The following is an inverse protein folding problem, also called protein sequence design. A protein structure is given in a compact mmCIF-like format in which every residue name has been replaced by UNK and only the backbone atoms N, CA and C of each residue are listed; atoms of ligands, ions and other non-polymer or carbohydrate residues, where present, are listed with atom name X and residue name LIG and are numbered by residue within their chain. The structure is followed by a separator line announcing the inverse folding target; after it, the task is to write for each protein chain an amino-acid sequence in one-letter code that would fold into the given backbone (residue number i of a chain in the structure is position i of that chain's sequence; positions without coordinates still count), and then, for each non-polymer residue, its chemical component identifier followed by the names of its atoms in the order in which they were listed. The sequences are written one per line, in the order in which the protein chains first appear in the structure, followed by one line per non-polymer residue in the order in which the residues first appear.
data_IF_383322591358
#
_entry.id   IF_383322591358
#
_cell.length_a   1.000
_cell.length_b   1.000
_cell.length_c   1.000
_cell.angle_alpha   90.00
_cell.angle_beta   90.00
_cell.angle_gamma   90.00
#
_symmetry.space_group_name_H-M   'P 1'
#
loop_
_entity.id
_entity.type
_entity.pdbx_description
1 polymer ?
#
# COMPACT_ATOMS: atom_id res chain seq x y z
N UNK A 1 -23.56 0.71 12.62
CA UNK A 1 -22.36 1.38 12.27
C UNK A 1 -21.58 0.57 11.94
N UNK A 2 -19.89 1.29 11.05
CA UNK A 2 -19.22 0.54 10.87
C UNK A 2 -18.30 -0.73 11.86
N UNK A 3 -17.88 -0.58 13.26
CA UNK A 3 -18.19 -1.21 14.50
C UNK A 3 -18.64 -2.17 14.13
N UNK A 4 -20.12 -2.14 14.10
CA UNK A 4 -20.79 -3.34 14.03
C UNK A 4 -20.97 -4.49 12.80
N UNK A 5 -20.74 -3.89 11.71
CA UNK A 5 -20.30 -4.40 10.08
C UNK A 5 -19.36 -5.20 10.35
N UNK A 6 -18.27 -4.84 10.69
CA UNK A 6 -16.85 -5.46 10.77
C UNK A 6 -17.38 -6.40 12.17
N UNK A 7 -17.35 -6.12 13.39
CA UNK A 7 -18.28 -6.95 14.41
C UNK A 7 -18.59 -8.41 13.77
N UNK A 8 -19.61 -7.88 12.88
CA UNK A 8 -20.51 -9.27 12.09
C UNK A 8 -19.65 -9.81 10.93
N UNK A 9 -18.48 -9.40 10.29
CA UNK A 9 -17.44 -10.26 10.09
C UNK A 9 -17.11 -10.70 10.70
N UNK A 10 -16.35 -10.44 11.53
CA UNK A 10 -15.26 -11.25 12.66
C UNK A 10 -16.10 -12.38 13.13
N UNK A 11 -17.11 -12.22 13.69
CA UNK A 11 -18.01 -12.95 14.79
C UNK A 11 -18.28 -14.32 13.46
N UNK A 12 -18.83 -13.88 11.86
CA UNK A 12 -19.12 -14.84 10.90
C UNK A 12 -17.48 -15.64 10.28
N UNK A 13 -16.65 -14.64 10.47
CA UNK A 13 -15.74 -15.64 10.68
C UNK A 13 -15.48 -17.28 11.27
N UNK A 14 -16.19 -17.17 12.55
CA UNK A 14 -16.21 -18.71 13.47
C UNK A 14 -15.06 -19.07 13.68
N UNK A 15 -13.55 -18.33 13.82
CA UNK A 15 -12.79 -18.66 13.86
C UNK A 15 -11.70 -17.58 14.61
N UNK A 16 -11.32 -18.00 16.18
CA UNK A 16 -10.04 -16.84 16.80
C UNK A 16 -8.95 -17.31 16.25
N UNK A 17 -8.74 -17.85 15.58
CA UNK A 17 -6.95 -17.96 15.16
C UNK A 17 -7.12 -16.99 14.01
N UNK A 18 -8.07 -16.55 12.83
CA UNK A 18 -7.85 -15.83 12.14
C UNK A 18 -7.46 -14.23 12.59
N UNK A 19 -6.35 -13.84 12.43
CA UNK A 19 -5.95 -11.99 12.37
C UNK A 19 -7.04 -11.40 11.20
N UNK A 20 -7.57 -10.24 11.82
CA UNK A 20 -7.83 -8.96 10.85
C UNK A 20 -7.03 -7.75 10.83
N UNK A 21 -6.85 -6.99 10.06
CA UNK A 21 -6.38 -5.77 9.42
C UNK A 21 -7.14 -5.23 9.18
N UNK A 22 -8.04 -3.96 9.65
CA UNK A 22 -8.72 -3.24 9.15
C UNK A 22 -8.20 -2.35 7.63
N UNK A 23 -9.16 -2.33 7.07
CA UNK A 23 -8.42 -1.14 5.31
C UNK A 23 -9.32 0.22 5.47
N UNK A 24 -8.28 1.19 6.02
CA UNK A 24 -8.29 2.67 5.90
C UNK A 24 -8.13 3.10 4.44
N UNK A 25 -8.93 3.15 3.91
CA UNK A 25 -8.91 3.79 2.41
C UNK A 25 -10.05 4.72 2.05
N UNK A 26 -10.34 5.56 2.60
CA UNK A 26 -11.33 6.51 2.33
C UNK A 26 -11.92 7.05 0.87
N UNK A 27 -10.84 7.51 0.11
CA UNK A 27 -10.88 7.25 -1.25
C UNK A 27 -11.57 6.83 -1.94
N UNK A 28 -12.04 5.14 -1.50
CA UNK A 28 -12.25 4.16 -1.89
C UNK A 28 -13.36 3.45 -1.13
N UNK A 29 -13.73 3.62 0.08
CA UNK A 29 -14.81 2.75 0.70
C UNK A 29 -15.54 4.17 1.35
N UNK A 30 -15.39 5.31 0.91
CA UNK A 30 -16.49 6.42 0.99
C UNK A 30 -16.16 6.51 2.61
N UNK A 31 -15.13 5.78 3.96
CA UNK A 31 -15.79 5.77 5.35
C UNK A 31 -13.80 5.62 5.96
N UNK A 32 -13.82 6.17 7.15
CA UNK A 32 -12.92 6.65 7.59
C UNK A 32 -12.83 5.63 9.04
N UNK A 33 -12.15 5.15 9.78
CA UNK A 33 -11.73 4.68 10.44
C UNK A 33 -11.14 5.77 11.45
N UNK A 34 -12.20 6.24 12.67
CA UNK A 34 -12.04 6.93 13.85
C UNK A 34 -11.00 6.43 15.00
N UNK A 35 -10.19 6.59 15.52
CA UNK A 35 -9.55 6.05 16.56
C UNK A 35 -10.88 5.58 17.96
N UNK A 36 -11.81 6.43 18.04
CA UNK A 36 -13.05 5.40 18.81
C UNK A 36 -13.53 4.31 18.01
N UNK A 37 -13.57 4.39 16.80
CA UNK A 37 -14.20 3.12 16.21
C UNK A 37 -13.09 2.14 16.42
N UNK A 38 -11.60 2.19 16.26
CA UNK A 38 -10.81 1.33 16.15
C UNK A 38 -10.68 0.98 17.67
N UNK A 39 -11.14 2.11 18.39
CA UNK A 39 -10.67 1.56 20.02
C UNK A 39 -11.48 0.25 20.25
N UNK A 40 -13.09 0.73 19.68
CA UNK A 40 -14.18 -0.01 20.25
C UNK A 40 -13.62 -1.61 19.67
N UNK A 41 -13.57 -1.71 18.68
CA UNK A 41 -12.87 -3.01 17.52
C UNK A 41 -12.21 -3.84 18.17
N UNK A 42 -11.07 -2.56 18.89
CA UNK A 42 -9.86 -3.38 19.78
C UNK A 42 -10.80 -4.17 21.24
N UNK A 43 -11.11 -3.39 21.82
CA UNK A 43 -11.88 -3.77 23.05
C UNK A 43 -12.84 -4.99 22.85
N UNK A 44 -13.77 -5.05 21.89
CA UNK A 44 -14.76 -6.23 21.41
C UNK A 44 -13.91 -7.29 21.08
N UNK A 45 -13.16 -7.17 20.38
CA UNK A 45 -12.06 -8.28 19.60
C UNK A 45 -11.00 -8.24 19.97
N UNK A 46 -9.82 -8.60 20.82
CA UNK A 46 -8.66 -7.71 21.23
C UNK A 46 -8.09 -9.20 20.91
N UNK A 47 -8.35 -10.33 20.37
CA UNK A 47 -7.64 -11.37 19.34
C UNK A 47 -7.58 -11.48 18.29
N UNK A 48 -8.43 -10.50 17.92
CA UNK A 48 -8.14 -10.86 16.22
C UNK A 48 -8.18 -9.39 15.54
N UNK A 49 -8.45 -8.29 16.13
CA UNK A 49 -8.69 -7.42 15.50
C UNK A 49 -6.88 -6.69 15.66
N UNK A 50 -5.96 -7.07 14.53
CA UNK A 50 -4.69 -7.27 14.70
C UNK A 50 -3.90 -5.50 14.45
N UNK A 51 -4.46 -4.83 13.33
CA UNK A 51 -3.95 -3.69 12.76
C UNK A 51 -4.27 -3.37 12.05
N UNK A 52 -4.31 -2.28 11.51
CA UNK A 52 -4.90 -1.45 10.52
C UNK A 52 -3.61 -1.30 9.12
N UNK A 53 -4.26 -1.80 8.12
CA UNK A 53 -3.49 -0.86 6.79
C UNK A 53 -4.01 0.75 6.37
N UNK A 54 -3.26 1.61 6.71
CA UNK A 54 -3.74 2.85 6.27
C UNK A 54 -2.94 3.15 5.04
N UNK A 55 -4.10 3.52 4.17
CA UNK A 55 -3.93 4.05 2.43
C UNK A 55 -4.71 5.16 2.31
N UNK A 56 -4.96 5.85 3.32
CA UNK A 56 -5.47 7.34 3.71
C UNK A 56 -4.75 8.04 2.77
N UNK A 57 -3.37 8.43 2.53
CA UNK A 57 -2.74 9.10 2.34
C UNK A 57 -1.90 10.30 3.20
N UNK A 58 -2.79 10.05 3.94
CA UNK A 58 -2.26 11.42 5.25
C UNK A 58 -1.26 10.62 6.28
N UNK A 59 0.02 11.12 6.36
CA UNK A 59 0.78 11.01 7.27
C UNK A 59 1.05 10.99 8.56
N UNK A 60 0.06 12.00 8.77
CA UNK A 60 -0.35 12.72 10.28
C UNK A 60 -1.37 11.65 10.37
N UNK A 61 -2.62 11.40 10.03
CA UNK A 61 -3.28 10.34 10.81
C UNK A 61 -2.06 9.27 10.89
N UNK A 62 -1.56 8.67 10.24
CA UNK A 62 -0.77 7.21 10.08
C UNK A 62 -0.14 7.05 11.19
N UNK A 63 0.98 8.19 11.62
CA UNK A 63 1.57 8.44 12.66
C UNK A 63 0.57 8.71 14.41
N UNK A 64 -0.58 9.20 13.83
CA UNK A 64 -1.18 9.36 15.11
C UNK A 64 -1.88 8.03 15.53
N UNK A 65 -1.82 6.90 14.22
CA UNK A 65 -2.48 5.83 14.54
C UNK A 65 -1.00 5.17 15.51
N UNK A 66 -0.32 5.18 15.22
CA UNK A 66 0.89 4.59 15.69
C UNK A 66 1.06 4.88 17.48
N UNK A 67 0.65 6.24 17.39
CA UNK A 67 1.01 6.78 18.53
C UNK A 67 -0.21 6.43 19.64
N UNK A 68 -1.33 6.60 19.02
CA UNK A 68 -2.96 5.98 19.99
C UNK A 68 -2.74 4.75 20.16
N UNK A 69 -2.00 3.27 19.47
CA UNK A 69 -2.06 2.52 19.51
C UNK A 69 -0.87 1.27 19.40
N UNK A 70 -0.30 1.38 20.69
CA UNK A 70 1.20 1.24 21.19
C UNK A 70 0.83 -0.99 20.95
N UNK A 71 1.54 -1.44 20.13
CA UNK A 71 1.36 -2.56 19.88
C UNK A 71 0.31 -3.29 18.83
N UNK A 72 0.01 -1.97 18.25
CA UNK A 72 -0.98 -2.32 16.88
C UNK A 72 -0.37 -2.17 15.26
N UNK A 73 -0.64 -3.48 14.75
CA UNK A 73 0.00 -3.36 13.74
C UNK A 73 -0.60 -2.15 12.75
N UNK A 74 0.76 -0.87 12.66
CA UNK A 74 -0.08 -0.10 11.95
C UNK A 74 0.91 -0.04 10.75
N UNK A 75 0.04 -0.45 9.34
CA UNK A 75 0.84 -0.57 7.88
C UNK A 75 0.42 0.67 7.10
N UNK A 76 1.42 1.09 6.25
CA UNK A 76 1.16 2.05 5.11
C UNK A 76 0.87 1.48 3.83
N UNK A 77 -0.01 2.20 3.89
CA UNK A 77 0.09 2.02 1.64
C UNK A 77 0.80 2.74 0.74
N UNK A 78 1.30 4.22 0.85
CA UNK A 78 2.07 4.78 0.51
C UNK A 78 3.06 4.90 0.74
N UNK A 79 3.77 4.43 -0.44
CA UNK A 79 5.25 4.92 -0.09
C UNK A 79 6.02 5.47 0.57
N UNK A 80 6.07 7.02 -0.02
CA UNK A 80 6.76 8.18 0.52
C UNK A 80 6.61 7.97 2.46
N UNK A 81 5.58 7.35 2.99
CA UNK A 81 5.34 7.34 4.24
C UNK A 81 5.82 6.02 4.79
N UNK A 82 6.32 5.41 4.31
CA UNK A 82 7.24 3.99 5.18
C UNK A 82 7.96 4.39 5.81
N UNK A 83 9.16 5.47 5.55
CA UNK A 83 10.30 5.20 6.55
C UNK A 83 10.04 6.01 7.50
N UNK A 84 9.13 7.57 7.47
CA UNK A 84 8.46 8.51 8.57
C UNK A 84 7.60 7.16 9.66
N UNK A 85 6.97 6.14 9.19
CA UNK A 85 5.77 5.73 9.74
C UNK A 85 6.92 4.12 10.73
N UNK A 86 8.04 4.11 10.05
CA UNK A 86 9.03 2.89 10.41
C UNK A 86 9.42 3.49 11.94
N UNK A 87 10.19 4.78 11.43
CA UNK A 87 10.92 5.48 12.48
C UNK A 87 10.09 5.78 13.51
N UNK A 88 8.72 5.95 13.64
CA UNK A 88 7.42 6.25 14.51
C UNK A 88 7.16 4.87 15.24
N UNK A 89 7.20 3.93 14.72
CA UNK A 89 6.88 2.12 15.69
C UNK A 89 5.59 1.57 14.60
N UNK A 90 5.87 2.10 13.59
CA UNK A 90 5.33 1.42 12.54
C UNK A 90 5.54 -0.23 12.13
N UNK A 91 4.63 -1.20 11.38
CA UNK A 91 5.71 -2.53 11.07
C UNK A 91 5.65 -2.76 9.77
N UNK A 92 5.26 -2.41 8.93
CA UNK A 92 5.68 -2.50 7.86
C UNK A 92 4.91 -1.52 6.49
N UNK A 93 4.59 -2.35 5.39
CA UNK A 93 3.71 -1.53 4.17
C UNK A 93 3.03 -2.78 3.41
N UNK A 94 1.90 -2.59 3.19
CA UNK A 94 1.25 -3.17 2.01
C UNK A 94 1.32 -2.14 0.44
N UNK A 95 2.00 -2.19 -0.40
CA UNK A 95 1.68 -1.14 -1.13
C UNK A 95 1.94 -1.91 -2.49
N UNK A 96 1.84 -0.81 -3.88
CA UNK A 96 2.05 -1.17 -4.78
C UNK A 96 3.53 -1.41 -5.57
N UNK A 97 4.43 -0.99 -4.83
CA UNK A 97 5.99 -0.98 -5.77
C UNK A 97 6.91 -2.13 -5.20
N UNK A 98 5.77 -2.54 -3.78
CA UNK A 98 6.54 -4.26 -3.32
C UNK A 98 6.17 -5.38 -4.56
N UNK A 99 5.48 -4.84 -5.75
CA UNK A 99 5.49 -5.74 -6.63
C UNK A 99 6.66 -5.50 -7.54
N UNK A 100 7.19 -4.69 -7.58
CA UNK A 100 8.06 -3.95 -8.93
C UNK A 100 9.18 -3.63 -8.45
N UNK A 101 9.70 -3.12 -7.37
CA UNK A 101 10.88 -3.36 -6.36
C UNK A 101 10.88 -3.74 -5.14
N UNK A 102 10.33 -5.04 -5.01
CA UNK A 102 10.19 -5.15 -3.48
C UNK A 102 12.14 -4.98 -2.87
N UNK A 103 13.00 -5.19 -3.46
CA UNK A 103 14.19 -4.85 -2.90
C UNK A 103 14.07 -2.76 -2.41
N UNK A 104 13.90 -2.50 -2.95
CA UNK A 104 13.84 -0.96 -2.51
C UNK A 104 12.62 -0.56 -0.91
N UNK A 105 11.87 -1.72 -1.40
CA UNK A 105 10.72 -1.58 -0.10
C UNK A 105 11.23 -2.37 1.25
N UNK A 106 11.91 -3.45 1.21
CA UNK A 106 12.76 -4.10 1.84
C UNK A 106 13.42 -3.32 2.74
N UNK A 107 14.65 -2.20 1.94
CA UNK A 107 15.49 -1.25 2.66
C UNK A 107 15.31 0.12 3.04
N UNK A 108 13.94 0.20 2.86
CA UNK A 108 13.27 1.15 3.15
C UNK A 108 12.64 0.87 4.69
N UNK A 109 12.07 -0.40 5.10
CA UNK A 109 11.17 -0.74 6.27
C UNK A 109 12.54 -1.12 7.18
N UNK A 110 13.73 -1.95 6.40
CA UNK A 110 14.59 -2.39 7.41
C UNK A 110 15.61 -1.41 7.93
N UNK A 111 15.85 -0.05 6.99
CA UNK A 111 16.60 0.88 7.27
C UNK A 111 15.94 2.09 7.45
N UNK A 112 14.65 2.61 7.66
CA UNK A 112 14.08 3.85 7.74
C UNK A 112 15.03 5.00 7.96
N UNK A 113 15.87 5.35 8.79
CA UNK A 113 16.51 6.40 9.28
C UNK A 113 18.08 6.46 7.85
N UNK A 114 17.82 5.45 7.21
CA UNK A 114 19.40 5.60 5.97
C UNK A 114 18.58 5.39 4.74
N UNK A 115 17.59 5.67 4.42
CA UNK A 115 16.90 5.74 3.45
C UNK A 115 17.90 6.98 2.47
N UNK A 116 18.79 5.96 1.14
CA UNK A 116 19.53 6.85 0.54
C UNK A 116 18.72 7.98 -0.72
N UNK A 117 19.22 8.71 -1.13
CA UNK A 117 18.78 10.00 -2.04
C UNK A 117 18.65 8.99 -3.37
N UNK A 118 19.07 8.00 -3.38
CA UNK A 118 18.75 7.14 -4.49
C UNK A 118 17.57 6.34 -4.37
N UNK A 119 17.57 5.97 -3.55
CA UNK A 119 16.08 5.04 -2.94
C UNK A 119 14.91 5.98 -3.09
N UNK A 120 14.71 7.75 -2.95
CA UNK A 120 14.44 8.12 -2.61
C UNK A 120 14.08 8.89 -3.78
N UNK A 121 14.46 8.40 -4.96
CA UNK A 121 15.02 9.34 -6.19
C UNK A 121 14.37 7.82 -7.06
N UNK A 122 14.64 6.67 -7.11
CA UNK A 122 14.25 5.54 -7.69
C UNK A 122 12.34 5.43 -7.50
N UNK A 123 12.26 5.45 -5.89
CA UNK A 123 10.93 5.46 -5.42
C UNK A 123 10.18 6.95 -6.40
N UNK A 124 10.68 7.83 -6.07
CA UNK A 124 10.19 8.87 -6.78
C UNK A 124 9.43 8.64 -8.61
N UNK A 125 10.92 7.98 -9.14
CA UNK A 125 10.40 8.12 -10.51
C UNK A 125 9.64 6.54 -10.71
N UNK A 126 9.74 5.72 -9.84
CA UNK A 126 8.48 4.40 -10.26
C UNK A 126 6.94 4.85 -10.05
N UNK A 127 6.77 5.95 -9.01
CA UNK A 127 5.88 7.02 -8.65
C UNK A 127 5.07 7.31 -9.76
N UNK A 128 5.61 8.32 -10.39
CA UNK A 128 5.68 9.40 -11.11
C UNK A 128 5.07 8.68 -12.39
N UNK A 129 5.09 7.39 -12.78
CA UNK A 129 4.85 6.23 -13.68
C UNK A 129 2.86 6.44 -13.62
N UNK A 130 2.39 6.65 -12.41
CA UNK A 130 1.31 6.26 -12.40
C UNK A 130 0.50 7.12 -12.36
N UNK A 131 1.10 8.72 -12.82
CA UNK A 131 0.40 9.86 -13.13
C UNK A 131 0.04 9.67 -14.97
N UNK A 132 0.77 9.00 -15.30
CA UNK A 132 -0.27 8.16 -17.06
C UNK A 132 -1.62 8.32 -16.93
N UNK A 133 -1.74 7.23 -16.29
CA UNK A 133 -3.28 7.21 -15.59
C UNK A 133 -3.74 7.25 -14.58
N UNK A 134 -4.13 8.87 -14.06
CA UNK A 134 -4.65 9.05 -12.71
C UNK A 134 -5.90 8.58 -12.12
N UNK A 135 -5.70 7.73 -11.00
CA UNK A 135 -7.21 7.26 -10.07
C UNK A 135 -7.03 5.72 -10.03
N UNK A 136 -8.20 5.18 -9.95
CA UNK A 136 -8.41 3.59 -9.74
C UNK A 136 -7.56 2.76 -10.78
N UNK A 137 -7.78 3.00 -12.24
CA UNK A 137 -6.70 1.77 -12.80
C UNK A 137 -5.09 2.04 -12.77
N UNK A 138 -5.00 2.23 -11.68
CA UNK A 138 -3.13 2.32 -11.18
C UNK A 138 -2.47 0.76 -11.38
N UNK A 139 -3.17 0.09 -10.75
CA UNK A 139 -3.07 -1.28 -10.79
C UNK A 139 -2.23 -1.72 -12.30
N UNK A 140 -3.43 -0.84 -13.09
CA UNK A 140 -3.24 -1.35 -14.57
C UNK A 140 -1.73 -1.04 -14.89
N UNK A 141 -0.87 0.47 -14.22
CA UNK A 141 0.28 1.06 -14.46
C UNK A 141 1.54 0.10 -14.06
N UNK A 142 0.88 -0.59 -12.91
CA UNK A 142 1.80 -1.57 -12.30
C UNK A 142 1.90 -3.06 -13.12
N UNK A 143 1.18 -3.12 -13.49
CA UNK A 143 0.61 -4.67 -14.56
C UNK A 143 1.78 -4.32 -15.80
N UNK A 144 1.63 -2.83 -16.32
CA UNK A 144 2.58 -2.35 -17.53
C UNK A 144 4.18 -2.31 -16.96
N UNK A 145 4.52 -2.41 -15.82
CA UNK A 145 5.84 -1.94 -15.37
C UNK A 145 6.53 -3.42 -15.28
N UNK A 146 5.18 -4.61 -15.07
CA UNK A 146 5.97 -5.84 -14.44
C UNK A 146 5.92 -6.32 -15.98
N UNK A 147 4.91 -6.70 -17.06
CA UNK A 147 4.88 -6.75 -18.72
C UNK A 147 6.03 -6.09 -19.14
N UNK A 148 7.02 -4.76 -18.77
CA UNK A 148 8.57 -4.46 -19.23
C UNK A 148 9.43 -5.30 -18.62
N UNK A 149 8.93 -5.70 -17.10
CA UNK A 149 10.43 -6.31 -16.14
C UNK A 149 10.59 -7.68 -16.61
N UNK A 150 9.14 -8.40 -17.05
CA UNK A 150 9.45 -9.54 -17.13
C UNK A 150 9.39 -10.05 -18.52
N UNK A 151 8.91 -9.23 -19.65
CA UNK A 151 8.83 -9.34 -21.22
C UNK A 151 7.57 -10.18 -21.54
N UNK A 152 6.56 -10.73 -20.02
CA UNK A 152 5.09 -11.04 -20.62
C UNK A 152 4.04 -10.05 -20.37
N UNK A 153 3.82 -10.19 -21.79
CA UNK A 153 2.62 -9.29 -21.75
C UNK A 153 1.25 -9.80 -21.71
N UNK A 154 0.60 -11.18 -20.79
CA UNK A 154 -0.10 -11.64 -20.24
C UNK A 154 -0.71 -10.60 -18.92
N UNK A 155 0.91 -10.03 -18.14
CA UNK A 155 0.23 -8.69 -17.22
C UNK A 155 -0.61 -7.81 -17.78
N UNK A 156 -0.64 -7.42 -18.86
CA UNK A 156 -1.53 -6.15 -19.40
C UNK A 156 -2.88 -6.50 -18.93
N UNK A 157 -3.12 -8.02 -19.11
CA UNK A 157 -4.79 -8.74 -19.04
C UNK A 157 -5.43 -8.14 -17.91
N UNK A 158 -6.38 -7.47 -17.69
CA UNK A 158 -7.12 -6.89 -16.53
C UNK A 158 -8.37 -7.80 -16.41
N UNK A 159 -8.74 -7.69 -14.95
CA UNK A 159 -10.30 -8.68 -14.49
C UNK A 159 -11.35 -7.31 -14.51
N UNK A 160 -12.38 -7.58 -15.05
CA UNK A 160 -14.18 -6.85 -14.44
C UNK A 160 -13.78 -6.63 -13.17
N UNK A 161 -14.25 -5.70 -12.43
CA UNK A 161 -14.70 -4.40 -13.57
C UNK A 161 -13.32 -3.63 -14.13
N UNK A 162 -12.39 -3.92 -13.60
CA UNK A 162 -11.39 -3.07 -14.06
C UNK A 162 -10.90 -3.24 -15.40
N UNK A 163 -10.43 -2.19 -16.59
CA UNK A 163 -10.09 -2.56 -17.70
C UNK A 163 -8.78 -2.18 -17.50
N UNK A 164 -7.94 -3.09 -18.79
CA UNK A 164 -6.71 -2.31 -18.89
C UNK A 164 -6.26 -1.28 -19.67
N UNK A 165 -4.87 -1.00 -19.33
CA UNK A 165 -4.99 0.28 -19.98
C UNK A 165 -4.60 0.27 -21.73
N UNK A 166 -5.29 1.44 -22.34
CA UNK A 166 -5.22 1.51 -23.43
C UNK A 166 -3.63 1.75 -23.93
N UNK A 167 -3.49 1.23 -25.09
CA UNK A 167 -2.10 0.54 -25.97
C UNK A 167 -0.97 1.69 -26.05
N UNK A 168 -1.39 2.93 -25.93
CA UNK A 168 -0.85 4.09 -25.79
C UNK A 168 0.02 4.54 -24.32
N UNK A 169 -1.21 4.50 -24.04
CA UNK A 169 -0.57 4.57 -22.44
C UNK A 169 -0.06 3.33 -21.58
N UNK A 170 -0.24 1.98 -22.11
CA UNK A 170 1.00 0.54 -21.67
C UNK A 170 2.08 0.94 -22.52
N UNK A 171 2.25 1.67 -23.61
CA UNK A 171 3.50 1.96 -24.22
C UNK A 171 4.24 3.18 -23.35
N UNK A 172 3.61 4.21 -22.75
CA UNK A 172 4.22 5.53 -22.10
C UNK A 172 4.62 5.12 -20.90
N UNK A 173 4.08 4.16 -19.82
CA UNK A 173 4.61 2.98 -18.79
C UNK A 173 5.90 2.44 -18.97
N UNK A 174 5.66 1.88 -20.32
CA UNK A 174 6.97 0.57 -20.12
C UNK A 174 8.05 1.89 -20.65
N UNK A 175 8.25 2.35 -21.48
CA UNK A 175 8.73 3.54 -22.14
C UNK A 175 9.77 3.86 -21.21
N UNK A 176 8.64 4.66 -20.14
CA UNK A 176 9.24 5.25 -18.92
C UNK A 176 9.76 4.43 -17.69
N UNK A 177 9.42 3.41 -17.85
CA UNK A 177 10.04 2.68 -17.12
C UNK A 177 11.64 1.83 -17.17
N UNK A 178 11.20 1.42 -18.34
CA UNK A 178 13.09 1.41 -19.46
C UNK A 178 13.77 2.74 -19.15
N UNK A 179 12.89 3.93 -19.30
CA UNK A 179 13.91 4.78 -18.82
C UNK A 179 14.60 4.97 -17.70
N UNK A 180 14.53 4.40 -16.70
CA UNK A 180 14.97 4.65 -15.15
C UNK A 180 15.37 3.43 -14.82
N UNK A 181 15.87 2.32 -15.78
CA UNK A 181 16.44 0.98 -15.79
C UNK A 181 18.22 1.35 -15.41
N UNK A 182 18.31 2.54 -15.62
CA UNK A 182 20.13 3.13 -14.73
C UNK A 182 19.59 2.66 -13.29
N UNK A 183 18.48 3.47 -12.68
CA UNK A 183 18.32 3.37 -10.99
C UNK A 183 17.89 2.05 -10.41
N UNK A 184 17.00 1.27 -11.39
CA UNK A 184 16.89 -0.52 -11.19
C UNK A 184 17.96 -1.14 -11.06
N UNK A 185 19.09 -0.98 -11.55
CA UNK A 185 20.18 -1.69 -11.69
C UNK A 185 21.11 -1.73 -10.17
N UNK A 186 20.65 -1.12 -9.39
CA UNK A 186 20.60 -1.30 -8.07
C UNK A 186 19.57 -1.95 -6.75
N UNK A 187 18.87 -2.12 -7.08
CA UNK A 187 17.38 -3.04 -6.53
C UNK A 187 17.61 -4.37 -6.70
#
# INVERSE_FOLDING_TARGET
GVVDAVTQVIEGIGSDAIRVLLYHFPAISTYSFSHAAIAELRRRHPAQVAGVKDSGGDLAHALALVQAFPGFAVLVGSEPHVAPVMLAGGCGSINGLGNIAPGLMRRVIDAPGQVSAQDTQLMSALLALLSVKPGMPFVGVYKAMLAEQTGDDRWLTMRAPLSPLENTEAQSVRQGYRAIGALLAHV
#
